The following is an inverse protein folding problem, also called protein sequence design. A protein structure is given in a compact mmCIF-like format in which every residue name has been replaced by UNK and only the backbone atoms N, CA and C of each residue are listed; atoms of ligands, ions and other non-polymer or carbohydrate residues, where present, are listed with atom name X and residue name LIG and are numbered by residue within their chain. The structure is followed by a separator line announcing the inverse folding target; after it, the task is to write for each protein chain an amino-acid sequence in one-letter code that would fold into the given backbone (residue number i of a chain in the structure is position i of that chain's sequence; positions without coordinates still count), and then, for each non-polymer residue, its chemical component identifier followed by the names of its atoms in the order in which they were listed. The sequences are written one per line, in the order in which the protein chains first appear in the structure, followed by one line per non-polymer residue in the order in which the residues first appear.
data_IF_355003603465
#
_entry.id   IF_355003603465
#
_cell.length_a   1.000
_cell.length_b   1.000
_cell.length_c   1.000
_cell.angle_alpha   90.00
_cell.angle_beta   90.00
_cell.angle_gamma   90.00
#
_symmetry.space_group_name_H-M   'P 1'
#
loop_
_entity.id
_entity.type
_entity.pdbx_description
1 polymer ?
#
# COMPACT_ATOMS: atom_id res chain seq x y z
N UNK A 1 -2.57 -3.15 6.78
CA UNK A 1 -3.65 -2.23 5.84
C UNK A 1 -3.24 -1.13 4.81
N UNK A 2 -4.25 -0.83 3.91
CA UNK A 2 -3.88 0.05 3.13
C UNK A 2 -5.16 0.99 2.89
N UNK A 3 -4.53 2.19 2.22
CA UNK A 3 -5.62 3.27 1.85
C UNK A 3 -5.39 3.64 0.53
N UNK A 4 -6.40 3.61 -0.17
CA UNK A 4 -6.87 4.15 -1.39
C UNK A 4 -6.81 5.77 -1.13
N UNK A 5 -5.16 6.55 -1.81
CA UNK A 5 -4.93 7.77 -1.79
C UNK A 5 -4.08 8.06 -2.70
N UNK A 6 -3.76 9.44 -3.15
CA UNK A 6 -2.65 10.02 -3.53
C UNK A 6 -2.45 11.49 -2.57
N UNK A 7 -1.96 11.69 -1.63
CA UNK A 7 -1.18 12.65 -0.87
C UNK A 7 -0.12 13.28 -1.29
N UNK A 8 -0.17 14.86 -1.36
CA UNK A 8 1.29 15.47 -1.13
C UNK A 8 1.60 15.97 0.50
N UNK A 9 0.60 15.60 1.35
CA UNK A 9 0.70 15.86 2.94
C UNK A 9 0.74 14.35 3.67
N UNK A 10 1.65 14.67 4.68
CA UNK A 10 1.18 13.58 5.68
C UNK A 10 -0.29 13.03 6.03
N UNK A 11 -0.54 11.79 5.98
CA UNK A 11 -1.88 11.14 6.03
C UNK A 11 -1.62 10.21 7.45
N UNK A 12 -1.81 10.73 8.56
CA UNK A 12 -1.92 9.58 9.53
C UNK A 12 -3.04 8.54 10.12
N UNK A 13 -3.02 7.06 10.16
CA UNK A 13 -3.85 6.62 10.39
C UNK A 13 -3.46 5.62 12.21
N UNK A 14 -4.86 5.92 12.89
CA UNK A 14 -5.41 5.56 13.83
C UNK A 14 -6.02 5.06 14.34
N UNK A 15 -5.76 3.69 15.05
CA UNK A 15 -7.05 2.37 15.40
C UNK A 15 -7.23 2.41 16.70
N UNK A 16 -8.07 2.70 17.24
CA UNK A 16 -8.65 2.87 18.67
C UNK A 16 -7.50 3.94 19.47
N UNK A 17 -7.03 4.83 19.35
CA UNK A 17 -6.29 6.03 19.28
C UNK A 17 -4.77 5.99 19.51
N UNK A 18 -4.44 4.50 18.59
CA UNK A 18 -3.02 4.00 18.67
C UNK A 18 -2.41 4.21 17.26
N UNK A 19 -1.85 5.05 16.87
CA UNK A 19 -1.01 5.15 15.49
C UNK A 19 -0.45 3.76 14.44
N UNK A 20 -1.07 3.40 13.64
CA UNK A 20 -0.70 2.04 12.51
C UNK A 20 0.40 2.68 11.58
N UNK A 21 0.04 4.49 11.15
CA UNK A 21 1.22 4.65 10.45
C UNK A 21 0.85 5.41 9.45
N UNK A 22 1.55 6.11 8.80
CA UNK A 22 1.06 7.25 7.90
C UNK A 22 1.71 7.10 6.22
N UNK A 23 1.44 7.91 5.24
CA UNK A 23 1.32 8.14 3.94
C UNK A 23 1.74 9.62 3.70
N UNK A 24 2.99 9.89 3.32
CA UNK A 24 3.39 11.62 2.46
C UNK A 24 4.04 11.18 1.14
N UNK A 25 4.11 12.66 0.46
CA UNK A 25 4.74 12.41 -0.60
C UNK A 25 4.89 11.91 -1.90
N UNK A 26 3.31 11.12 -2.04
CA UNK A 26 3.09 10.10 -2.76
C UNK A 26 1.76 10.22 -3.82
N UNK A 27 2.18 10.57 -5.16
CA UNK A 27 1.13 11.00 -5.85
C UNK A 27 0.66 10.00 -6.34
N UNK A 28 -0.90 9.14 -6.37
CA UNK A 28 -1.27 8.00 -7.23
C UNK A 28 -2.48 8.91 -8.42
N UNK A 29 -2.75 7.32 -9.10
CA UNK A 29 -3.97 7.07 -10.09
C UNK A 29 -5.10 7.13 -9.48
N UNK A 30 -6.40 7.18 -10.03
CA UNK A 30 -7.92 6.83 -8.88
C UNK A 30 -7.51 5.33 -9.07
N UNK A 31 -8.37 4.73 -7.90
CA UNK A 31 -8.14 3.17 -7.42
C UNK A 31 -6.92 2.85 -6.99
N UNK A 32 -6.15 3.25 -6.64
CA UNK A 32 -4.37 3.18 -6.61
C UNK A 32 -4.01 3.28 -5.13
N UNK A 33 -3.65 2.08 -4.33
CA UNK A 33 -3.22 2.00 -2.58
C UNK A 33 -2.57 1.97 -2.49
N UNK A 34 -1.71 2.86 -1.41
CA UNK A 34 -0.55 2.79 -0.47
C UNK A 34 -0.79 2.09 0.67
N UNK A 35 0.31 1.40 1.21
CA UNK A 35 0.36 0.96 2.39
C UNK A 35 0.58 1.46 3.45
N UNK A 36 -0.55 1.52 4.44
CA UNK A 36 -0.14 2.33 5.52
C UNK A 36 0.66 1.50 6.36
N UNK A 37 0.14 0.41 6.66
CA UNK A 37 1.39 -0.41 8.11
C UNK A 37 0.03 -1.63 8.67
N UNK A 38 0.47 -2.15 9.59
CA UNK A 38 0.37 -3.62 9.75
C UNK A 38 -0.72 -3.42 11.70
N UNK A 39 -1.61 -3.70 11.65
CA UNK A 39 -2.32 -3.96 12.99
C UNK A 39 -2.97 -4.93 13.48
N UNK A 40 -2.70 -5.59 14.30
CA UNK A 40 -3.42 -6.54 15.20
C UNK A 40 -4.77 -6.29 16.00
N UNK A 41 -5.91 -6.81 15.19
CA UNK A 41 -7.39 -6.69 15.64
C UNK A 41 -8.37 -7.34 16.50
N UNK A 42 -8.50 -7.29 17.62
CA UNK A 42 -9.75 -8.28 18.22
C UNK A 42 -11.18 -8.78 17.77
N UNK A 43 -11.90 -9.57 17.21
CA UNK A 43 -13.10 -9.61 16.99
C UNK A 43 -13.79 -8.55 17.51
N UNK A 44 -14.31 -8.21 16.56
CA UNK A 44 -15.32 -6.26 17.58
C UNK A 44 -15.69 -4.80 16.34
N UNK A 45 -16.10 -3.95 17.23
CA UNK A 45 -15.43 -2.53 16.32
C UNK A 45 -14.48 -2.30 17.24
N UNK A 46 -13.99 -1.52 16.22
CA UNK A 46 -12.71 -0.50 15.87
C UNK A 46 -13.13 0.70 16.05
N UNK A 47 -12.67 1.95 16.05
CA UNK A 47 -12.37 3.13 16.10
C UNK A 47 -11.07 3.80 15.07
N UNK A 48 -11.52 3.93 13.48
CA UNK A 48 -10.53 4.51 13.05
C UNK A 48 -10.95 5.66 12.61
N UNK A 49 -9.71 6.53 13.04
CA UNK A 49 -9.10 7.83 12.78
C UNK A 49 -8.34 8.10 11.50
N UNK A 50 -8.60 9.04 10.24
CA UNK A 50 -7.71 9.32 9.83
C UNK A 50 -7.45 10.83 9.51
N UNK A 51 -6.49 11.24 9.76
CA UNK A 51 -5.80 12.60 9.93
C UNK A 51 -4.95 13.23 8.94
N UNK A 52 -5.07 14.59 8.82
CA UNK A 52 -4.04 14.97 7.91
C UNK A 52 -3.53 16.32 8.54
N UNK A 53 -2.44 16.76 8.48
CA UNK A 53 -1.25 17.60 9.08
C UNK A 53 -1.93 18.83 8.33
N UNK A 54 -1.80 20.05 8.69
CA UNK A 54 -1.82 21.44 8.43
C UNK A 54 -0.70 21.57 7.13
N UNK A 55 -0.94 22.38 6.31
CA UNK A 55 -0.05 22.54 5.22
C UNK A 55 1.39 23.86 5.49
N UNK A 56 2.03 23.69 5.29
CA UNK A 56 3.28 24.65 5.32
C UNK A 56 3.25 25.36 3.76
N UNK A 57 4.06 26.16 3.83
CA UNK A 57 4.81 26.95 3.04
C UNK A 57 6.01 26.19 1.72
N UNK A 58 6.23 24.97 2.15
CA UNK A 58 6.80 24.49 1.43
C UNK A 58 6.34 24.13 -0.32
N UNK A 59 7.27 23.80 -1.16
CA UNK A 59 6.84 23.10 -2.56
C UNK A 59 5.35 22.47 -2.67
N UNK A 60 4.74 22.10 -2.95
CA UNK A 60 3.71 20.52 -3.00
C UNK A 60 2.81 21.16 -1.60
N UNK A 61 2.72 21.57 -0.80
CA UNK A 61 2.06 21.59 0.31
C UNK A 61 0.27 22.26 0.23
N UNK A 62 0.27 23.20 -1.12
CA UNK A 62 -0.65 24.29 -1.33
C UNK A 62 -1.67 23.42 -1.99
N UNK A 63 -1.45 22.08 -2.62
CA UNK A 63 -2.24 21.18 -3.32
C UNK A 63 -3.70 20.99 -2.66
N UNK A 64 -5.03 20.76 -3.21
CA UNK A 64 -6.06 20.87 -2.86
C UNK A 64 -6.32 19.40 -2.51
N UNK A 65 -5.09 18.43 -2.55
CA UNK A 65 -5.43 17.14 -2.57
C UNK A 65 -5.17 16.93 -0.79
N UNK A 66 -6.30 17.61 -0.62
CA UNK A 66 -7.47 17.12 1.03
C UNK A 66 -7.69 15.78 0.57
N UNK A 67 -9.29 15.26 1.42
CA UNK A 67 -9.74 14.09 1.88
C UNK A 67 -10.14 13.57 0.50
N UNK A 68 -10.30 14.84 -0.67
CA UNK A 68 -10.88 13.97 -1.69
C UNK A 68 -10.45 13.42 -2.19
N UNK A 69 -9.43 13.09 -2.32
CA UNK A 69 -7.93 11.86 -2.50
C UNK A 69 -7.63 11.30 -2.00
N UNK A 70 -8.17 10.77 -1.28
CA UNK A 70 -8.66 9.80 0.25
C UNK A 70 -9.76 8.95 0.11
N UNK A 71 -9.62 8.17 -0.53
CA UNK A 71 -10.59 7.04 -0.87
C UNK A 71 -11.14 6.31 0.24
N UNK A 72 -11.15 4.71 -0.15
CA UNK A 72 -11.32 3.67 0.88
C UNK A 72 -10.09 3.33 1.58
N UNK A 73 -10.26 2.69 2.97
CA UNK A 73 -9.19 2.09 3.94
C UNK A 73 -9.43 0.52 4.02
N UNK A 74 -8.62 -0.28 3.64
CA UNK A 74 -9.15 -1.62 3.44
C UNK A 74 -8.04 -2.43 4.00
N UNK A 75 -8.15 -3.70 4.60
CA UNK A 75 -7.19 -4.75 5.39
C UNK A 75 -7.26 -5.47 4.04
N UNK A 76 -5.96 -5.61 4.36
CA UNK A 76 -5.49 -7.29 3.65
C UNK A 76 -5.32 -8.42 4.27
N UNK A 77 -5.35 -9.36 4.02
CA UNK A 77 -5.67 -10.60 4.64
C UNK A 77 -4.05 -10.65 5.55
N UNK A 78 -4.19 -11.62 6.37
CA UNK A 78 -2.45 -11.60 7.14
C UNK A 78 -1.56 -12.34 6.17
N UNK A 79 -0.17 -12.09 6.39
CA UNK A 79 0.48 -12.54 5.17
C UNK A 79 0.38 -13.99 5.06
N UNK A 80 0.06 -14.64 6.07
CA UNK A 80 -0.07 -16.39 6.42
C UNK A 80 -1.27 -16.39 5.26
N UNK A 81 -2.29 -15.43 4.85
CA UNK A 81 -3.08 -16.04 3.66
C UNK A 81 -3.07 -15.40 3.01
N UNK A 82 -2.07 -15.09 2.08
CA UNK A 82 -1.71 -13.67 0.60
C UNK A 82 -1.45 -15.18 -0.26
N UNK A 83 -2.13 -15.23 -1.22
CA UNK A 83 -1.46 -15.84 -2.76
C UNK A 83 -0.27 -15.89 -2.67
N UNK A 84 0.30 -17.35 -2.83
CA UNK A 84 1.53 -17.51 -2.99
C UNK A 84 1.49 -17.19 -5.11
N UNK A 85 2.67 -15.83 -4.68
CA UNK A 85 3.46 -15.68 -6.44
C UNK A 85 4.62 -16.70 -6.00
N UNK A 86 4.80 -17.34 -7.17
CA UNK A 86 5.55 -17.85 -7.56
C UNK A 86 6.94 -16.68 -8.59
N UNK A 87 8.06 -16.50 -8.10
CA UNK A 87 8.94 -16.08 -8.84
C UNK A 87 9.83 -17.08 -9.41
N UNK A 88 10.20 -16.86 -10.93
CA UNK A 88 11.08 -17.62 -11.46
C UNK A 88 12.27 -16.83 -12.17
N UNK A 89 13.57 -17.27 -12.59
CA UNK A 89 14.59 -16.46 -13.31
C UNK A 89 14.19 -16.62 -14.55
N UNK A 90 14.39 -15.56 -15.29
CA UNK A 90 14.13 -14.93 -16.73
C UNK A 90 15.00 -16.10 -17.86
N UNK A 91 15.22 -16.84 -17.45
CA UNK A 91 16.00 -18.27 -18.01
C UNK A 91 14.82 -19.22 -18.30
N UNK A 92 14.27 -19.15 -16.65
CA UNK A 92 13.19 -20.41 -17.39
C UNK A 92 11.87 -19.79 -17.28
N UNK A 93 11.72 -18.77 -18.33
CA UNK A 93 10.31 -18.47 -18.59
C UNK A 93 9.62 -19.30 -19.58
N UNK A 94 10.32 -20.79 -19.75
CA UNK A 94 9.39 -21.92 -20.94
C UNK A 94 8.36 -22.36 -19.55
N UNK A 95 8.47 -22.03 -18.09
CA UNK A 95 7.64 -22.98 -17.03
C UNK A 95 6.35 -22.39 -17.21
N UNK A 96 6.29 -20.95 -17.44
CA UNK A 96 5.53 -20.20 -18.08
C UNK A 96 4.26 -20.40 -19.09
N UNK A 97 4.98 -21.20 -20.00
CA UNK A 97 4.04 -21.54 -21.26
C UNK A 97 3.01 -22.69 -21.10
N UNK A 98 2.39 -22.25 -21.65
CA UNK A 98 0.90 -23.64 -21.60
C UNK A 98 0.09 -23.13 -20.44
N UNK A 99 0.35 -22.61 -19.77
CA UNK A 99 -0.44 -21.99 -17.94
C UNK A 99 -1.40 -21.11 -18.34
N UNK A 100 -2.53 -21.25 -17.74
CA UNK A 100 -3.49 -19.69 -17.67
C UNK A 100 -3.10 -19.69 -16.64
N UNK A 101 -2.61 -17.58 -16.48
CA UNK A 101 -2.28 -17.15 -15.60
C UNK A 101 -3.33 -15.90 -15.73
N UNK A 102 -3.62 -15.56 -14.15
CA UNK A 102 -4.20 -14.29 -14.61
C UNK A 102 -3.13 -12.49 -14.65
N UNK A 103 -2.26 -13.15 -14.14
CA UNK A 103 -1.40 -12.12 -14.33
C UNK A 103 0.00 -12.29 -14.33
N UNK A 104 0.98 -11.84 -15.05
CA UNK A 104 2.64 -12.13 -15.24
C UNK A 104 3.35 -10.40 -14.96
N UNK A 105 4.34 -10.48 -14.48
CA UNK A 105 5.08 -9.16 -14.01
C UNK A 105 6.43 -9.26 -13.69
N UNK A 106 6.87 -8.58 -14.62
CA UNK A 106 8.62 -8.50 -15.07
C UNK A 106 9.22 -7.67 -14.01
N UNK A 107 9.40 -7.87 -12.74
CA UNK A 107 10.35 -7.26 -11.69
C UNK A 107 11.62 -7.07 -12.32
N UNK A 108 12.39 -5.75 -11.80
CA UNK A 108 13.71 -5.51 -11.59
C UNK A 108 14.02 -6.33 -10.06
N UNK A 109 14.95 -6.69 -10.39
CA UNK A 109 15.46 -7.65 -8.84
C UNK A 109 16.00 -6.26 -8.36
N UNK A 110 15.59 -6.22 -6.79
CA UNK A 110 16.08 -5.25 -5.89
C UNK A 110 17.78 -5.35 -6.25
N UNK A 111 18.33 -4.83 -5.67
CA UNK A 111 19.71 -5.03 -5.98
C UNK A 111 20.18 -5.44 -5.02
N UNK A 112 20.34 -6.90 -4.79
CA UNK A 112 20.53 -7.09 -3.26
C UNK A 112 20.14 -8.98 -2.93
N UNK A 113 21.21 -9.77 -3.32
CA UNK A 113 21.45 -11.75 -2.98
C UNK A 113 20.16 -12.05 -3.76
N UNK A 114 20.49 -12.96 -4.35
CA UNK A 114 19.96 -14.24 -4.82
C UNK A 114 19.60 -15.29 -3.63
N UNK A 115 18.80 -15.72 -2.90
CA UNK A 115 18.82 -16.82 -1.85
C UNK A 115 18.94 -17.84 -2.78
N UNK A 116 20.18 -18.57 -2.64
CA UNK A 116 20.59 -19.79 -3.30
C UNK A 116 20.53 -20.70 -1.93
#
# INVERSE_FOLDING_TARGET
MWIEASVSREVVVTVDGREVGGVADHLNNPGAYLPVGEVALEPGSHDVRISMAGGTLAPGDGARSGFRQIGPLVFSPPSNERRVVRTLDPADHRELCDRQLDWVEIVRPAGGAAQR
#
